data_IF_202793013469
#
_entry.id   IF_202793013469
#
_cell.length_a   1.000
_cell.length_b   1.000
_cell.length_c   1.000
_cell.angle_alpha   90.00
_cell.angle_beta   90.00
_cell.angle_gamma   90.00
#
_symmetry.space_group_name_H-M   'P 1'
#
loop_
_entity.id
_entity.type
_entity.pdbx_description
1 polymer ?
#
# COMPACT_ATOMS: atom_id res chain seq x y z
N UNK A 1 -23.30 20.03 2.40
CA UNK A 1 -21.59 20.64 2.18
C UNK A 1 -21.55 18.81 2.66
N UNK A 2 -20.27 17.70 1.92
CA UNK A 2 -19.73 16.84 2.05
C UNK A 2 -18.29 17.22 2.71
N UNK A 3 -18.23 16.23 3.71
CA UNK A 3 -16.86 16.58 4.49
C UNK A 3 -15.71 15.87 3.80
N UNK A 4 -15.05 16.05 3.32
CA UNK A 4 -14.12 15.22 2.62
C UNK A 4 -12.72 14.84 3.65
N UNK A 5 -13.27 13.58 4.49
CA UNK A 5 -12.41 12.88 5.77
C UNK A 5 -11.07 12.91 5.02
N UNK A 6 -10.18 13.12 5.97
CA UNK A 6 -8.89 12.68 5.92
C UNK A 6 -9.01 10.59 6.32
N UNK A 7 -9.68 10.38 5.23
CA UNK A 7 -9.21 9.01 5.38
C UNK A 7 -8.43 8.34 4.84
N UNK A 8 -7.70 7.33 5.20
CA UNK A 8 -6.95 6.36 4.49
C UNK A 8 -7.77 5.73 3.43
N UNK A 9 -7.84 6.31 2.23
CA UNK A 9 -9.18 6.25 1.31
C UNK A 9 -9.71 4.92 0.38
N UNK A 10 -9.78 3.82 0.70
CA UNK A 10 -10.39 2.71 0.29
C UNK A 10 -12.15 3.38 0.23
N UNK A 11 -12.20 4.40 -1.17
CA UNK A 11 -13.69 4.39 -1.43
C UNK A 11 -13.46 4.27 -2.91
N UNK A 12 -14.64 3.51 -3.36
CA UNK A 12 -14.97 3.05 -4.54
C UNK A 12 -15.94 4.21 -5.07
N UNK A 13 -16.09 4.92 -5.96
CA UNK A 13 -17.16 6.06 -6.40
C UNK A 13 -17.14 5.63 -7.66
N UNK A 14 -18.20 4.94 -7.96
CA UNK A 14 -18.70 4.27 -9.26
C UNK A 14 -18.88 5.19 -10.05
N UNK A 15 -18.52 5.28 -11.49
CA UNK A 15 -18.93 6.28 -12.20
C UNK A 15 -18.75 5.48 -13.71
N UNK A 16 -20.08 5.17 -14.49
CA UNK A 16 -19.70 4.68 -15.77
C UNK A 16 -20.00 5.42 -16.67
N UNK A 17 -18.68 5.72 -17.73
CA UNK A 17 -18.52 6.31 -19.44
C UNK A 17 -18.08 4.96 -20.04
N UNK A 18 -18.63 5.01 -21.06
CA UNK A 18 -18.46 4.15 -22.47
C UNK A 18 -16.76 4.87 -23.33
N UNK A 19 -16.77 3.58 -23.98
CA UNK A 19 -15.31 3.55 -24.53
C UNK A 19 -15.49 4.03 -25.48
N UNK A 20 -14.56 4.62 -26.14
CA UNK A 20 -14.07 4.46 -27.91
C UNK A 20 -12.79 4.33 -28.01
N UNK A 21 -12.25 3.57 -28.93
CA UNK A 21 -11.19 2.94 -29.16
C UNK A 21 -10.42 3.44 -30.98
N UNK A 22 -9.15 4.39 -30.97
CA UNK A 22 -8.55 4.66 -32.21
C UNK A 22 -6.86 3.59 -32.28
N UNK A 23 -6.62 2.91 -33.06
CA UNK A 23 -5.29 1.92 -33.57
C UNK A 23 -4.25 2.63 -34.51
N UNK A 24 -3.36 1.63 -34.52
CA UNK A 24 -2.21 2.02 -35.23
C UNK A 24 -1.52 3.20 -35.78
N UNK A 25 -0.12 3.05 -36.56
CA UNK A 25 0.92 1.82 -36.83
C UNK A 25 2.45 2.41 -36.74
N UNK A 26 2.74 1.44 -36.70
CA UNK A 26 4.49 1.73 -37.15
C UNK A 26 5.09 2.23 -38.07
N UNK A 27 6.64 2.46 -38.15
CA UNK A 27 7.67 2.43 -38.77
C UNK A 27 9.11 2.22 -38.64
N UNK A 28 9.52 1.35 -38.62
CA UNK A 28 10.57 0.64 -39.20
C UNK A 28 11.64 1.64 -39.23
N UNK A 29 13.02 1.77 -38.85
CA UNK A 29 13.84 1.55 -39.82
C UNK A 29 15.16 0.40 -39.05
N UNK A 30 16.02 0.11 -40.44
CA UNK A 30 16.87 -0.91 -40.25
C UNK A 30 18.40 0.20 -40.23
N UNK A 31 19.44 -0.60 -39.66
CA UNK A 31 20.56 -0.54 -39.60
C UNK A 31 21.41 -1.25 -39.82
N UNK A 32 22.14 -1.66 -40.31
CA UNK A 32 23.43 -2.94 -40.83
C UNK A 32 24.09 -2.78 -39.46
N UNK A 33 24.58 -3.60 -38.21
CA UNK A 33 25.65 -3.21 -37.59
C UNK A 33 26.21 -4.90 -37.55
N UNK A 34 27.72 -4.91 -37.97
CA UNK A 34 28.40 -6.26 -37.92
C UNK A 34 28.72 -6.65 -36.88
N UNK A 35 28.11 -7.70 -36.99
CA UNK A 35 27.98 -8.79 -35.99
C UNK A 35 29.55 -9.69 -36.04
N UNK A 36 30.08 -9.16 -34.44
CA UNK A 36 31.48 -9.26 -34.03
C UNK A 36 30.78 -10.63 -32.88
N UNK A 37 31.57 -11.47 -32.51
CA UNK A 37 30.67 -12.50 -31.77
C UNK A 37 31.83 -12.34 -30.37
N UNK A 38 30.25 -11.58 -29.71
CA UNK A 38 30.61 -11.24 -28.02
C UNK A 38 30.55 -12.37 -27.41
N UNK A 39 31.49 -13.06 -26.58
CA UNK A 39 31.32 -14.05 -25.69
C UNK A 39 30.57 -14.31 -24.97
N UNK A 40 29.20 -14.81 -24.75
CA UNK A 40 28.03 -14.86 -24.23
C UNK A 40 28.89 -15.60 -22.54
N UNK A 41 29.16 -14.54 -21.48
CA UNK A 41 28.76 -14.97 -20.48
C UNK A 41 27.51 -15.27 -19.65
N UNK A 42 27.83 -16.87 -19.58
CA UNK A 42 26.40 -17.66 -19.18
C UNK A 42 26.47 -16.95 -17.59
N UNK A 43 25.51 -16.14 -17.32
CA UNK A 43 25.08 -16.04 -16.03
C UNK A 43 24.38 -17.27 -15.32
N UNK A 44 25.08 -17.90 -14.70
CA UNK A 44 25.04 -18.97 -13.77
C UNK A 44 23.05 -18.05 -12.28
N UNK A 45 23.01 -17.39 -12.91
CA UNK A 45 21.84 -16.82 -12.30
C UNK A 45 20.50 -17.43 -12.13
N UNK A 46 20.22 -18.60 -11.22
CA UNK A 46 18.66 -18.78 -11.26
C UNK A 46 18.17 -18.26 -11.59
N UNK A 47 17.13 -17.42 -12.21
CA UNK A 47 16.18 -16.37 -12.18
C UNK A 47 14.93 -16.67 -10.99
N UNK A 48 15.02 -15.55 -9.96
CA UNK A 48 14.79 -15.06 -9.69
C UNK A 48 12.78 -15.45 -9.58
N UNK A 49 12.03 -16.35 -9.74
CA UNK A 49 10.73 -16.44 -9.31
C UNK A 49 9.83 -15.44 -8.90
N UNK A 50 10.02 -14.28 -9.87
CA UNK A 50 8.83 -13.41 -9.30
C UNK A 50 7.04 -13.71 -8.76
N UNK A 51 6.62 -13.42 -7.85
CA UNK A 51 5.33 -13.72 -7.81
C UNK A 51 4.28 -12.68 -9.05
N UNK A 52 4.01 -13.88 -9.61
CA UNK A 52 2.76 -13.41 -10.44
C UNK A 52 1.45 -12.86 -9.75
N UNK A 53 0.83 -11.90 -9.54
CA UNK A 53 -0.55 -11.10 -8.86
C UNK A 53 -1.53 -11.76 -9.42
N UNK A 54 -1.75 -12.14 -10.73
CA UNK A 54 -2.97 -13.07 -11.14
C UNK A 54 -2.63 -14.89 -11.19
N UNK A 55 -1.68 -15.10 -10.87
CA UNK A 55 -1.26 -16.24 -10.80
C UNK A 55 -0.56 -16.86 -9.72
N UNK A 56 -0.78 -16.78 -8.00
CA UNK A 56 -0.54 -16.64 -7.25
C UNK A 56 0.11 -18.14 -6.74
N UNK A 57 1.55 -18.16 -6.44
CA UNK A 57 2.18 -19.28 -5.92
C UNK A 57 2.80 -19.23 -4.53
N UNK A 58 1.48 -20.25 -3.66
CA UNK A 58 2.54 -19.78 -2.09
C UNK A 58 3.41 -20.08 -2.29
N UNK A 59 4.57 -21.02 -2.90
CA UNK A 59 5.41 -21.39 -2.18
C UNK A 59 6.52 -20.43 -2.35
N UNK A 60 6.47 -18.73 -2.92
CA UNK A 60 7.13 -18.25 -3.00
C UNK A 60 6.70 -16.90 -1.72
N UNK A 61 6.26 -17.62 -0.66
CA UNK A 61 6.18 -17.04 0.73
C UNK A 61 6.10 -17.58 1.42
N UNK A 62 7.14 -16.70 3.06
CA UNK A 62 7.23 -17.09 4.20
C UNK A 62 5.99 -18.53 4.73
N UNK A 63 5.88 -19.34 5.49
CA UNK A 63 5.09 -19.64 5.97
C UNK A 63 5.27 -18.85 7.13
N UNK A 64 5.63 -18.47 8.08
CA UNK A 64 5.67 -17.43 9.26
C UNK A 64 4.81 -16.66 9.01
N UNK A 65 4.07 -15.89 9.84
CA UNK A 65 3.31 -14.38 10.02
C UNK A 65 4.49 -13.46 10.17
N UNK A 66 5.44 -13.95 10.29
CA UNK A 66 6.88 -12.69 10.74
C UNK A 66 7.13 -11.83 9.23
N UNK A 67 6.53 -10.44 9.63
CA UNK A 67 6.69 -9.36 8.72
C UNK A 67 7.49 -8.91 8.81
N UNK A 68 9.23 -8.97 8.77
CA UNK A 68 10.55 -8.28 9.16
C UNK A 68 11.02 -6.98 7.80
N UNK A 69 9.91 -7.11 7.15
CA UNK A 69 10.63 -5.91 5.99
C UNK A 69 11.33 -4.54 6.58
N UNK A 70 12.63 -4.09 5.93
CA UNK A 70 13.22 -3.08 6.37
C UNK A 70 12.41 -1.70 7.35
N UNK A 71 11.61 -0.99 6.26
CA UNK A 71 10.95 -0.18 6.21
C UNK A 71 9.33 -0.27 7.15
N UNK A 72 8.95 -1.82 7.24
CA UNK A 72 7.41 -2.04 7.65
C UNK A 72 7.65 -3.12 8.53
N UNK A 73 7.30 -3.38 9.49
CA UNK A 73 8.11 -4.48 10.64
C UNK A 73 6.56 -4.78 11.47
N UNK A 74 6.15 -6.01 11.05
CA UNK A 74 4.98 -6.07 12.12
C UNK A 74 4.91 -7.36 13.56
N UNK A 75 5.69 -6.74 14.65
CA UNK A 75 5.51 -8.11 15.44
C UNK A 75 4.62 -8.19 16.40
N UNK A 76 4.02 -9.34 16.70
CA UNK A 76 2.72 -9.83 17.16
C UNK A 76 2.42 -8.47 18.25
N UNK A 77 1.60 -7.97 19.01
CA UNK A 77 1.45 -7.05 20.05
C UNK A 77 1.29 -5.72 19.57
N UNK A 78 2.23 -5.16 18.39
CA UNK A 78 2.66 -4.18 17.93
C UNK A 78 1.17 -3.27 17.85
N UNK A 79 1.51 -1.94 18.77
CA UNK A 79 0.49 -0.98 18.69
C UNK A 79 0.92 0.56 17.83
N UNK A 80 0.68 0.84 16.88
CA UNK A 80 0.41 2.10 16.39
C UNK A 80 -0.23 3.29 16.71
N UNK A 81 0.26 4.48 16.93
CA UNK A 81 -1.06 5.62 16.88
C UNK A 81 -1.02 6.94 16.51
N UNK A 82 -1.38 7.40 15.37
CA UNK A 82 -1.29 8.49 14.74
C UNK A 82 -2.30 9.25 15.05
N UNK A 83 -1.66 10.62 14.89
CA UNK A 83 -2.75 12.28 14.76
C UNK A 83 -2.35 12.79 13.85
N UNK A 84 -3.39 13.74 13.74
CA UNK A 84 -3.63 14.81 12.60
C UNK A 84 -4.85 15.67 12.53
N UNK A 85 -4.39 16.91 12.69
CA UNK A 85 -5.84 17.89 12.71
C UNK A 85 -5.98 18.81 11.95
N UNK A 86 -6.89 19.23 11.56
CA UNK A 86 -7.10 19.71 10.40
C UNK A 86 -8.55 21.03 10.57
N UNK A 87 -8.36 22.47 10.45
CA UNK A 87 -9.91 23.09 10.63
C UNK A 87 -11.23 22.65 10.31
N UNK A 88 -10.96 21.42 8.72
CA UNK A 88 -12.25 21.28 8.51
C UNK A 88 -12.73 20.38 8.74
N UNK A 89 -12.14 19.03 9.44
CA UNK A 89 -12.12 17.60 9.99
C UNK A 89 -12.01 17.71 11.26
N UNK A 90 -11.16 18.33 11.70
CA UNK A 90 -11.37 18.18 13.38
C UNK A 90 -10.29 17.12 13.34
N UNK A 91 -9.87 16.60 14.63
CA UNK A 91 -9.16 15.39 15.03
C UNK A 91 -9.33 14.00 14.47
N UNK A 92 -8.45 13.93 13.73
CA UNK A 92 -8.23 12.43 13.13
C UNK A 92 -6.99 11.58 14.42
N UNK A 93 -7.68 10.45 14.60
CA UNK A 93 -6.65 9.48 14.89
C UNK A 93 -6.72 8.25 14.36
N UNK A 94 -5.25 7.45 13.89
CA UNK A 94 -5.57 6.18 13.46
C UNK A 94 -4.93 5.13 14.70
N UNK A 95 -5.69 3.96 14.53
CA UNK A 95 -4.80 3.30 15.64
C UNK A 95 -4.51 2.27 14.84
N UNK A 96 -3.20 1.60 14.71
CA UNK A 96 -3.04 0.42 14.28
C UNK A 96 -2.99 -0.67 14.98
N UNK A 97 -2.93 -1.98 14.96
CA UNK A 97 -2.81 -3.09 16.00
C UNK A 97 -2.28 -4.40 15.07
N UNK A 98 -1.63 -5.22 15.76
CA UNK A 98 -0.76 -6.27 15.22
C UNK A 98 -1.59 -7.73 16.14
N UNK A 99 -2.79 -8.20 16.13
CA UNK A 99 -3.72 -9.29 16.82
C UNK A 99 -2.76 -10.34 16.74
N UNK A 100 -2.02 -11.12 15.83
CA UNK A 100 -1.73 -11.53 15.48
C UNK A 100 -2.61 -12.88 15.00
N UNK A 101 -3.67 -12.42 14.30
CA UNK A 101 -5.02 -13.91 13.97
C UNK A 101 -4.62 -13.68 12.21
N UNK A 102 -4.97 -14.58 11.64
CA UNK A 102 -4.05 -14.81 10.04
C UNK A 102 -5.53 -15.35 9.43
N UNK A 103 -5.43 -15.40 8.23
CA UNK A 103 -6.34 -15.35 7.22
C UNK A 103 -5.78 -16.08 6.10
N UNK A 104 -6.64 -17.13 5.24
CA UNK A 104 -5.57 -17.70 4.36
C UNK A 104 -6.36 -17.24 3.09
N UNK A 105 -5.93 -16.72 2.22
CA UNK A 105 -5.90 -16.29 0.96
C UNK A 105 -5.49 -16.60 -0.48
N UNK A 106 -5.80 -17.54 -1.34
CA UNK A 106 -5.20 -18.17 -2.64
C UNK A 106 -4.21 -19.04 -2.36
N UNK A 107 -4.23 -19.57 -0.87
CA UNK A 107 -3.60 -20.91 -0.23
C UNK A 107 -2.25 -19.98 0.57
N UNK A 108 -2.33 -18.57 0.19
CA UNK A 108 -1.17 -18.11 1.35
C UNK A 108 -1.67 -18.23 2.54
N UNK A 109 -0.79 -18.07 3.65
CA UNK A 109 -1.28 -17.38 5.05
C UNK A 109 -1.52 -16.47 5.32
N UNK A 110 -2.37 -15.25 5.41
CA UNK A 110 -1.98 -13.80 5.51
C UNK A 110 -1.53 -13.61 7.07
N UNK A 111 -0.97 -12.31 7.30
CA UNK A 111 -1.40 -11.72 8.59
C UNK A 111 -2.58 -10.70 8.48
N UNK A 112 -3.59 -10.51 10.23
CA UNK A 112 -4.12 -9.49 10.06
C UNK A 112 -3.43 -8.17 10.36
N UNK A 113 -3.62 -6.80 9.24
CA UNK A 113 -2.68 -5.70 9.97
C UNK A 113 -4.21 -4.54 10.40
N UNK A 114 -5.16 -4.85 11.77
CA UNK A 114 -5.93 -4.28 12.19
C UNK A 114 -5.60 -2.48 12.26
N UNK A 115 -6.53 -2.22 11.33
CA UNK A 115 -6.66 -0.62 11.19
C UNK A 115 -7.96 0.08 11.99
N UNK A 116 -7.72 1.28 12.37
CA UNK A 116 -9.22 2.07 13.39
C UNK A 116 -8.79 3.30 13.03
N UNK A 117 -9.82 4.13 12.23
CA UNK A 117 -9.85 5.36 12.31
C UNK A 117 -10.90 5.77 13.05
N UNK A 118 -10.54 7.16 14.12
CA UNK A 118 -12.00 8.22 14.40
C UNK A 118 -12.01 8.99 14.34
N UNK A 119 -12.92 10.13 14.07
CA UNK A 119 -13.03 11.38 14.07
C UNK A 119 -13.85 12.23 14.62
N UNK A 120 -12.80 12.73 15.89
CA UNK A 120 -13.32 13.76 17.11
C UNK A 120 -13.66 12.50 17.90
N UNK A 121 -13.46 11.60 18.27
CA UNK A 121 -13.38 10.84 19.38
C UNK A 121 -14.61 9.57 18.55
N UNK A 122 -15.04 9.76 17.44
CA UNK A 122 -16.40 8.83 17.14
C UNK A 122 -15.12 7.89 16.26
N UNK A 123 -15.40 6.46 16.34
CA UNK A 123 -15.07 5.82 15.49
C UNK A 123 -15.60 5.72 14.13
N UNK A 124 -15.04 5.36 12.98
CA UNK A 124 -15.48 5.85 11.54
C UNK A 124 -15.26 4.66 10.61
N UNK A 125 -14.17 4.06 11.15
CA UNK A 125 -13.91 3.05 10.38
C UNK A 125 -13.69 1.88 10.93
N UNK A 126 -13.04 0.80 10.88
CA UNK A 126 -12.64 -0.80 11.19
C UNK A 126 -12.17 -1.27 9.93
N UNK A 127 -10.76 -1.76 9.56
CA UNK A 127 -10.38 -2.32 8.61
C UNK A 127 -9.35 -3.55 9.02
N UNK A 128 -9.68 -4.60 8.76
CA UNK A 128 -8.45 -6.05 8.30
C UNK A 128 -8.24 -5.89 7.28
N UNK A 129 -6.62 -5.22 7.22
CA UNK A 129 -5.73 -5.80 5.89
C UNK A 129 -5.26 -7.06 5.95
N UNK A 130 -5.10 -8.19 5.06
CA UNK A 130 -4.30 -9.46 5.07
C UNK A 130 -2.98 -8.97 3.98
N UNK A 131 -2.05 -9.14 5.08
CA UNK A 131 -0.80 -8.98 4.72
C UNK A 131 0.23 -10.26 4.43
N UNK A 132 1.37 -10.51 3.86
CA UNK A 132 1.88 -11.47 3.53
C UNK A 132 3.56 -11.12 2.82
N UNK A 133 4.60 -11.59 3.70
CA UNK A 133 5.97 -11.00 3.36
C UNK A 133 6.19 -12.36 2.45
N UNK A 134 7.10 -12.00 0.97
CA UNK A 134 7.34 -13.20 0.04
C UNK A 134 8.91 -13.53 0.69
N UNK A 135 9.47 -14.28 0.05
CA UNK A 135 10.96 -14.84 0.31
C UNK A 135 11.57 -14.00 -0.56
N UNK A 136 11.48 -13.00 -1.28
CA UNK A 136 12.51 -11.42 -0.91
C UNK A 136 12.54 -10.80 -0.44
N UNK A 137 11.71 -10.38 1.24
CA UNK A 137 10.97 -9.57 1.78
C UNK A 137 9.83 -8.44 1.08
N UNK A 138 9.72 -8.54 -0.17
CA UNK A 138 8.37 -7.78 -0.26
C UNK A 138 6.49 -8.20 0.40
N UNK A 139 6.57 -7.08 1.12
CA UNK A 139 4.50 -7.52 1.51
C UNK A 139 4.39 -7.18 0.72
N UNK A 140 3.13 -8.08 0.22
CA UNK A 140 2.23 -8.22 -0.23
C UNK A 140 0.47 -8.00 0.95
N UNK A 141 0.00 -6.56 -0.15
CA UNK A 141 -1.03 -6.98 0.13
C UNK A 141 -3.05 -7.95 -0.58
N UNK A 142 -3.13 -8.40 0.05
CA UNK A 142 -4.42 -9.69 0.08
C UNK A 142 -5.76 -9.18 -0.45
N UNK A 143 -5.61 -7.47 0.08
CA UNK A 143 -7.19 -7.30 0.27
C UNK A 143 -7.63 -6.92 1.72
N UNK A 144 -8.85 -6.49 2.16
CA UNK A 144 -9.69 -5.89 3.24
C UNK A 144 -11.30 -6.32 3.44
N UNK A 145 -11.34 -6.44 4.64
CA UNK A 145 -12.45 -6.64 5.37
C UNK A 145 -13.12 -5.24 5.92
N UNK A 146 -13.87 -4.33 5.46
CA UNK A 146 -14.07 -2.93 6.03
C UNK A 146 -15.24 -3.13 6.68
N UNK A 147 -15.11 -2.05 7.60
CA UNK A 147 -16.89 -1.59 8.39
C UNK A 147 -16.40 -0.29 8.38
N UNK A 148 -17.57 0.86 8.06
CA UNK A 148 -17.20 1.93 8.05
C UNK A 148 -18.69 2.28 8.85
N UNK A 149 -18.97 3.24 9.82
CA UNK A 149 -19.67 3.76 11.32
C UNK A 149 -19.46 5.01 10.95
N UNK A 150 -21.12 5.67 11.27
CA UNK A 150 -21.66 6.59 11.86
C UNK A 150 -22.59 6.66 12.79
N UNK A 151 -22.45 7.31 13.47
CA UNK A 151 -23.28 7.81 14.49
C UNK A 151 -22.77 6.44 15.73
N UNK A 152 -22.26 6.17 15.99
CA UNK A 152 -21.72 4.78 16.26
C UNK A 152 -22.02 3.62 16.10
N UNK A 153 -23.14 3.50 14.40
CA UNK A 153 -23.77 2.35 13.67
C UNK A 153 -22.98 2.03 12.87
N UNK A 154 -22.80 0.56 12.49
CA UNK A 154 -22.48 0.02 11.43
C UNK A 154 -23.68 0.27 9.87
N UNK A 155 -22.92 1.00 9.13
CA UNK A 155 -23.76 1.39 7.89
C UNK A 155 -23.15 0.45 6.49
N UNK A 156 -22.06 0.09 6.47
CA UNK A 156 -21.70 -0.79 5.17
C UNK A 156 -20.39 -1.20 5.13
N UNK A 157 -19.62 -1.59 3.99
CA UNK A 157 -18.39 -2.75 4.20
C UNK A 157 -18.28 -1.57 2.79
N UNK A 158 -18.26 -1.09 2.44
CA UNK A 158 -17.84 -0.33 1.34
C UNK A 158 -15.79 0.28 1.21
N UNK A 159 -15.17 -0.06 0.34
CA UNK A 159 -13.97 -0.32 0.20
C UNK A 159 -13.40 -2.27 0.20
N UNK A 160 -14.04 -2.98 1.08
CA UNK A 160 -13.94 -4.41 0.96
C UNK A 160 -13.57 -5.22 0.08
N UNK A 161 -12.30 -5.80 -0.53
CA UNK A 161 -12.14 -6.55 -1.56
C UNK A 161 -11.10 -7.89 -0.89
N UNK A 162 -11.00 -9.01 -1.72
CA UNK A 162 -10.36 -9.85 -1.57
C UNK A 162 -9.80 -10.58 -3.11
N UNK A 163 -8.15 -10.67 -2.67
CA UNK A 163 -7.83 -11.15 -4.23
C UNK A 163 -8.18 -12.63 -4.22
N UNK A 164 -8.48 -13.16 -5.79
CA UNK A 164 -8.93 -14.03 -5.90
C UNK A 164 -10.62 -13.85 -6.12
N UNK A 165 -11.08 -12.73 -5.48
CA UNK A 165 -12.83 -12.53 -5.91
C UNK A 165 -12.91 -12.01 -7.14
N UNK A 166 -13.86 -12.00 -8.13
CA UNK A 166 -14.30 -11.23 -8.94
C UNK A 166 -13.15 -10.57 -9.64
N UNK A 167 -11.62 -11.45 -10.14
CA UNK A 167 -11.09 -10.87 -10.80
C UNK A 167 -9.90 -9.83 -9.69
N UNK A 168 -10.20 -9.78 -8.69
CA UNK A 168 -9.21 -8.40 -7.88
C UNK A 168 -8.21 -9.56 -7.51
N UNK A 169 -6.64 -8.93 -7.56
CA UNK A 169 -4.90 -9.47 -7.38
C UNK A 169 -4.66 -8.72 -6.46
N UNK A 170 -3.26 -9.46 -5.17
CA UNK A 170 -3.05 -9.13 -4.71
C UNK A 170 -2.10 -8.11 -4.91
N UNK A 171 -1.72 -6.84 -4.29
CA UNK A 171 -0.15 -5.88 -4.59
C UNK A 171 0.42 -5.93 -3.56
N UNK A 172 1.55 -4.96 -3.99
CA UNK A 172 2.46 -4.56 -3.02
C UNK A 172 2.51 -3.94 -2.28
N UNK A 173 1.99 -3.71 -1.01
CA UNK A 173 2.23 -3.08 0.06
C UNK A 173 3.53 -2.13 0.15
N UNK A 174 4.67 -3.00 0.39
CA UNK A 174 5.79 -2.47 0.65
C UNK A 174 6.91 -3.17 -0.05
N UNK A 175 7.52 -2.77 -1.26
CA UNK A 175 8.85 -4.07 -1.91
C UNK A 175 9.82 -3.59 -0.46
N UNK A 176 10.62 -4.87 -0.67
CA UNK A 176 11.73 -4.69 -0.14
C UNK A 176 12.76 -3.86 -0.28
N UNK A 177 12.96 -3.49 -1.64
CA UNK A 177 14.18 -2.39 -2.16
C UNK A 177 13.51 -1.74 -2.77
N UNK A 178 14.01 -0.46 -2.42
CA UNK A 178 13.31 1.15 -2.87
C UNK A 178 14.25 1.44 -4.07
N UNK A 179 13.51 1.53 -5.36
CA UNK A 179 13.92 2.33 -6.31
C UNK A 179 13.44 3.64 -6.89
N UNK A 180 14.31 4.64 -6.75
CA UNK A 180 13.36 6.22 -6.98
C UNK A 180 12.62 6.22 -8.38
N UNK A 181 11.88 6.51 -8.29
CA UNK A 181 11.08 6.34 -9.68
C UNK A 181 9.83 5.58 -10.13
N UNK A 182 10.71 4.49 -9.27
CA UNK A 182 9.08 2.81 -9.26
C UNK A 182 8.00 3.18 -9.16
N UNK A 183 6.86 2.82 -9.94
CA UNK A 183 5.71 2.28 -9.59
C UNK A 183 4.85 0.94 -9.41
N UNK A 184 4.12 0.99 -8.72
CA UNK A 184 3.41 -0.23 -8.32
C UNK A 184 2.03 -0.10 -8.08
N UNK A 185 1.31 -1.36 -8.09
CA UNK A 185 0.23 -0.95 -7.63
C UNK A 185 0.18 -1.96 -6.20
N UNK A 186 -0.58 -1.23 -5.57
CA UNK A 186 -1.19 -1.95 -3.65
C UNK A 186 -2.24 -2.27 -3.84
N UNK A 187 -2.92 -2.09 -4.56
CA UNK A 187 -4.55 -2.62 -5.13
C UNK A 187 -4.53 -3.16 -6.62
N UNK A 188 -5.54 -4.03 -7.00
CA UNK A 188 -5.95 -4.52 -8.26
C UNK A 188 -7.36 -5.29 -8.21
N UNK A 189 -8.58 -4.54 -8.34
CA UNK A 189 -9.62 -4.77 -8.28
C UNK A 189 -10.11 -3.38 -9.08
N UNK A 190 -10.48 -3.92 -10.63
CA UNK A 190 -11.30 -2.39 -11.60
C UNK A 190 -12.28 -1.61 -11.23
N UNK A 191 -12.18 -0.76 -11.36
CA UNK A 191 -13.13 -0.17 -11.09
C UNK A 191 -13.67 -0.04 -9.63
N UNK A 192 -13.06 -0.52 -8.67
CA UNK A 192 -13.18 -0.77 -7.24
C UNK A 192 -11.83 -0.65 -6.41
N UNK A 193 -10.77 -0.94 -6.34
CA UNK A 193 -9.72 -0.64 -5.93
C UNK A 193 -8.52 -1.25 -6.44
N UNK A 194 -8.01 0.69 -6.68
CA UNK A 194 -6.61 0.26 -7.80
C UNK A 194 -5.73 1.37 -7.00
N UNK A 195 -5.38 1.19 -5.90
CA UNK A 195 -4.71 2.16 -5.45
C UNK A 195 -2.86 1.83 -5.77
N UNK A 196 -2.18 2.79 -6.06
CA UNK A 196 -0.95 2.65 -6.98
C UNK A 196 -0.09 3.86 -5.94
N UNK A 197 1.40 3.41 -5.91
CA UNK A 197 2.64 3.86 -4.91
C UNK A 197 3.67 4.03 -5.91
N UNK A 198 4.28 5.04 -6.10
CA UNK A 198 5.64 5.66 -6.34
C UNK A 198 5.99 5.57 -5.57
N UNK A 199 8.07 5.78 -5.84
CA UNK A 199 8.95 5.77 -4.98
C UNK A 199 9.59 7.19 -5.12
N UNK A 200 9.32 8.16 -4.18
CA UNK A 200 9.57 9.61 -4.53
C UNK A 200 11.23 9.85 -3.40
N UNK A 201 11.75 9.25 -3.20
CA UNK A 201 13.02 9.54 -2.04
C UNK A 201 13.34 8.25 -1.22
N UNK A 202 14.54 8.00 -1.37
CA UNK A 202 15.21 6.97 -0.10
C UNK A 202 16.13 8.11 0.16
N UNK A 203 16.41 8.04 1.37
CA UNK A 203 17.39 7.59 2.63
C UNK A 203 16.82 9.49 2.91
N UNK A 204 15.84 9.69 3.04
CA UNK A 204 15.15 11.06 3.31
C UNK A 204 15.23 11.47 4.80
N UNK A 205 16.22 12.26 5.54
CA UNK A 205 16.01 12.37 7.22
C UNK A 205 14.03 13.05 7.12
N UNK A 206 13.77 12.41 8.06
CA UNK A 206 12.20 13.04 8.73
C UNK A 206 12.53 13.68 10.08
N UNK A 207 11.56 14.69 10.42
CA UNK A 207 11.34 15.26 11.85
C UNK A 207 9.73 15.15 11.99
N UNK A 208 9.25 14.56 13.10
CA UNK A 208 8.17 14.19 13.53
C UNK A 208 8.22 14.79 15.16
N UNK A 209 7.25 15.13 16.25
CA UNK A 209 7.16 15.42 17.78
C UNK A 209 8.04 14.30 18.29
N UNK A 210 8.25 13.03 17.74
CA UNK A 210 8.74 12.20 18.07
C UNK A 210 9.88 12.15 18.38
N UNK A 211 10.54 12.58 17.67
CA UNK A 211 12.03 12.57 17.13
C UNK A 211 12.66 12.53 15.74
N UNK A 212 13.67 12.31 14.96
CA UNK A 212 14.35 12.69 13.94
C UNK A 212 14.73 11.45 13.33
N UNK A 213 14.42 11.05 12.37
CA UNK A 213 14.77 9.51 11.74
C UNK A 213 15.76 9.70 10.75
N UNK A 214 16.64 9.42 10.65
CA UNK A 214 17.92 9.41 9.09
C UNK A 214 17.20 8.41 8.23
N UNK A 215 16.83 7.31 7.88
CA UNK A 215 16.71 6.59 7.14
C UNK A 215 15.32 6.04 6.71
N UNK A 216 14.60 6.91 5.39
CA UNK A 216 13.42 7.05 5.59
C UNK A 216 13.02 6.85 4.04
N UNK A 217 11.84 6.04 3.38
CA UNK A 217 11.41 6.27 1.73
C UNK A 217 10.19 6.68 2.17
N UNK A 218 10.42 8.24 0.92
CA UNK A 218 9.04 8.44 1.02
C UNK A 218 8.40 8.14 -0.37
N UNK A 219 7.09 7.59 -0.34
CA UNK A 219 6.45 7.09 -0.99
C UNK A 219 5.33 8.68 -1.48
N UNK A 220 4.80 8.01 -3.07
CA UNK A 220 3.46 8.67 -3.10
C UNK A 220 2.44 8.01 -3.40
N UNK A 221 1.21 8.31 -2.87
CA UNK A 221 0.49 7.25 -3.02
C UNK A 221 -1.11 8.02 -3.49
N UNK A 222 -1.66 6.98 -5.13
CA UNK A 222 -2.54 7.96 -5.48
C UNK A 222 -3.48 6.68 -5.80
N UNK A 223 -4.34 7.34 -6.54
CA UNK A 223 -5.31 6.22 -7.59
C UNK A 223 -6.04 6.76 -8.75
N UNK A 224 -6.42 6.06 -9.73
CA UNK A 224 -6.94 6.71 -10.93
C UNK A 224 -8.49 7.16 -10.62
N UNK A 225 -8.73 6.25 -9.47
CA UNK A 225 -10.49 6.05 -9.16
C UNK A 225 -10.83 7.58 -8.53
N UNK A 226 -10.19 7.96 -7.74
CA UNK A 226 -10.08 9.59 -7.60
C UNK A 226 -9.03 10.61 -7.07
N UNK A 227 -8.59 11.33 -8.27
CA UNK A 227 -7.41 11.56 -9.10
C UNK A 227 -6.89 13.10 -7.83
N UNK A 228 -8.29 13.45 -6.83
CA UNK A 228 -7.89 14.18 -5.98
C UNK A 228 -7.00 13.55 -4.46
N UNK A 229 -7.82 12.30 -4.69
CA UNK A 229 -6.64 11.45 -2.93
C UNK A 229 -4.80 11.45 -3.48
N UNK A 230 -4.33 11.63 -2.75
CA UNK A 230 -3.48 11.66 -3.03
C UNK A 230 -2.34 12.34 -1.79
N UNK A 231 -1.31 11.76 -1.16
CA UNK A 231 -0.47 11.20 0.06
C UNK A 231 0.95 11.22 -0.18
N UNK A 232 1.59 11.90 0.23
CA UNK A 232 3.16 11.27 0.70
C UNK A 232 3.14 10.53 1.78
N UNK A 233 3.40 9.10 1.75
CA UNK A 233 4.05 8.67 3.31
C UNK A 233 5.47 8.43 3.82
N UNK A 234 6.02 8.51 4.30
CA UNK A 234 7.10 8.68 4.78
C UNK A 234 7.07 7.09 6.24
N UNK A 235 8.06 6.33 5.64
CA UNK A 235 8.42 4.96 6.21
C UNK A 235 9.66 4.82 6.72
N UNK A 236 10.33 4.89 7.99
CA UNK A 236 11.38 5.07 8.19
C UNK A 236 11.87 3.60 8.76
N UNK A 237 13.52 3.31 8.60
CA UNK A 237 13.69 2.00 8.96
C UNK A 237 14.10 2.09 10.53
N UNK A 238 14.56 2.48 11.47
CA UNK A 238 14.43 2.89 12.87
C UNK A 238 13.07 2.42 13.43
N UNK A 239 11.71 3.02 13.20
CA UNK A 239 11.13 2.35 13.82
C UNK A 239 10.21 1.34 12.83
N UNK A 240 10.69 1.01 11.84
CA UNK A 240 9.70 0.11 10.60
C UNK A 240 8.42 0.32 10.72
N UNK A 241 8.21 1.16 10.52
CA UNK A 241 6.56 2.18 9.97
C UNK A 241 6.36 3.24 9.48
N UNK A 242 5.55 3.64 9.02
CA UNK A 242 5.05 5.71 8.79
C UNK A 242 5.58 6.15 9.67
N UNK A 243 5.74 6.96 9.45
CA UNK A 243 5.88 7.98 10.93
C UNK A 243 5.20 9.63 10.23
N UNK A 244 4.89 9.59 9.17
CA UNK A 244 4.43 10.80 8.54
C UNK A 244 3.87 10.55 7.22
N UNK A 245 2.47 10.86 7.16
CA UNK A 245 2.04 11.12 5.93
C UNK A 245 1.38 12.79 5.40
N UNK A 246 1.63 13.10 4.23
CA UNK A 246 1.19 14.41 4.34
C UNK A 246 0.52 14.71 3.05
N UNK A 247 -0.76 15.40 3.19
CA UNK A 247 -1.34 15.61 1.89
C UNK A 247 -0.96 16.59 1.56
N UNK A 248 0.07 16.40 -0.57
CA UNK A 248 0.12 17.51 -1.49
C UNK A 248 -0.42 18.97 -1.58
N UNK A 249 -1.59 18.89 -1.30
CA UNK A 249 -2.50 20.05 -2.22
C UNK A 249 -2.18 21.23 -0.77
N UNK A 250 -2.81 20.21 0.49
CA UNK A 250 -3.26 21.50 1.69
C UNK A 250 -1.69 21.24 2.51
N UNK A 251 -1.06 20.34 2.76
CA UNK A 251 0.28 20.32 4.07
C UNK A 251 -0.65 19.64 5.06
N UNK A 252 -1.67 19.25 5.03
CA UNK A 252 -2.19 18.46 6.20
C UNK A 252 -1.00 17.03 6.87
N UNK A 253 -1.42 17.23 7.91
CA UNK A 253 -0.40 15.95 8.58
C UNK A 253 -1.00 15.30 9.32
N UNK A 254 -0.57 13.55 8.74
CA UNK A 254 -1.40 12.57 10.28
C UNK A 254 0.52 12.17 10.78
N UNK A 255 0.65 12.26 11.93
CA UNK A 255 1.98 12.13 12.46
C UNK A 255 2.12 11.18 13.56
N UNK A 256 2.81 10.03 13.55
CA UNK A 256 2.90 9.21 14.97
C UNK A 256 2.97 9.65 15.78
N UNK A 257 2.45 9.52 17.04
CA UNK A 257 2.40 9.50 18.41
C UNK A 257 2.96 8.33 19.11
N UNK A 258 2.61 7.58 18.87
CA UNK A 258 3.26 6.33 19.41
C UNK A 258 3.64 4.86 19.24
N UNK A 259 4.30 4.23 19.88
CA UNK A 259 4.83 2.66 19.37
C UNK A 259 4.72 2.13 20.69
N UNK A 260 4.27 0.99 20.66
CA UNK A 260 4.23 -0.28 21.32
C UNK A 260 4.68 -1.55 21.30
#
# INVERSE_FOLDING_TARGET
MKARFLVILTAVLAVFVLSTIYLNKNASDQDNAVVVPELTQVSNEVPKREVDPANVDPSLFITSTTIDNKYFKLPMGRKLVYEGETEEDGLERVEITIPGDTKEILGVKTLVYLDKVWQDDELVEETRDYLAQDVYGNVWYFGEDVNNYGNGKLLDHEGAWLAGVDGAQPGIWIKASHIVGDSYRQEFYKGKAEDMRDVSSIGEPVQIALGSYKDCVKMYDWTPLEPDSKEFKHYCSEVGAMVLETKPDTGEKLELKSVN
#
